data_IF_554825237387
#
_entry.id   IF_554825237387
#
_cell.length_a   1.000
_cell.length_b   1.000
_cell.length_c   1.000
_cell.angle_alpha   90.00
_cell.angle_beta   90.00
_cell.angle_gamma   90.00
#
_symmetry.space_group_name_H-M   'P 1'
#
loop_
_entity.id
_entity.type
_entity.pdbx_description
1 polymer ?
#
# COMPACT_ATOMS: atom_id res chain seq x y z
N UNK A 1 -6.16 -3.35 16.04
CA UNK A 1 -5.82 -3.74 17.80
C UNK A 1 -7.60 -3.19 18.34
N UNK A 2 -7.78 -1.86 17.59
CA UNK A 2 -8.98 -0.94 18.25
C UNK A 2 -10.22 -1.58 18.12
N UNK A 3 -10.05 -2.01 16.55
CA UNK A 3 -11.46 -2.68 15.96
C UNK A 3 -11.41 -4.13 16.51
N UNK A 4 -10.36 -5.26 16.80
CA UNK A 4 -10.70 -6.61 17.38
C UNK A 4 -11.17 -6.24 18.93
N UNK A 5 -10.81 -5.29 19.73
CA UNK A 5 -11.57 -5.32 20.58
C UNK A 5 -12.59 -4.55 21.10
N UNK A 6 -13.18 -3.74 19.99
CA UNK A 6 -14.34 -3.48 19.79
C UNK A 6 -15.67 -4.92 19.62
N UNK A 7 -15.08 -5.45 18.23
CA UNK A 7 -15.58 -6.98 18.08
C UNK A 7 -15.94 -7.76 18.96
N UNK A 8 -14.58 -8.20 20.08
CA UNK A 8 -14.92 -9.07 21.15
C UNK A 8 -15.96 -7.72 22.37
N UNK A 9 -16.08 -6.86 22.13
CA UNK A 9 -17.24 -6.57 23.17
C UNK A 9 -18.37 -6.71 22.81
N UNK A 10 -18.94 -6.30 21.05
CA UNK A 10 -19.93 -6.51 20.50
C UNK A 10 -20.26 -7.70 20.46
N UNK A 11 -19.66 -9.13 20.29
CA UNK A 11 -19.55 -10.34 20.76
C UNK A 11 -19.89 -10.91 22.70
N UNK A 12 -19.59 -9.78 23.26
CA UNK A 12 -19.97 -10.41 24.41
C UNK A 12 -20.84 -9.36 24.93
N UNK A 13 -21.72 -8.13 24.53
CA UNK A 13 -22.82 -7.50 25.21
C UNK A 13 -24.02 -7.69 24.60
N UNK A 14 -23.52 -7.80 22.85
CA UNK A 14 -24.93 -7.60 21.84
C UNK A 14 -25.07 -9.42 20.70
N UNK A 15 -24.30 -10.39 21.46
CA UNK A 15 -24.27 -11.53 20.68
C UNK A 15 -25.53 -11.96 19.92
N UNK A 16 -26.68 -11.74 20.32
CA UNK A 16 -27.71 -11.98 19.01
C UNK A 16 -27.80 -11.17 17.80
N UNK A 17 -27.16 -9.80 17.52
CA UNK A 17 -27.19 -8.88 16.96
C UNK A 17 -25.48 -9.42 16.17
N UNK A 18 -24.97 -9.88 16.90
CA UNK A 18 -23.81 -10.24 16.27
C UNK A 18 -23.93 -11.75 15.03
N UNK A 19 -24.15 -12.49 15.60
CA UNK A 19 -25.24 -13.61 15.25
C UNK A 19 -25.61 -13.78 13.96
N UNK A 20 -26.69 -12.70 14.05
CA UNK A 20 -27.46 -12.51 12.59
C UNK A 20 -26.36 -11.73 11.64
N UNK A 21 -25.57 -10.82 12.20
CA UNK A 21 -23.75 -10.46 10.99
C UNK A 21 -23.68 -11.20 10.71
N UNK A 22 -23.20 -12.83 11.12
CA UNK A 22 -22.05 -14.24 10.85
C UNK A 22 -23.68 -14.57 10.15
N UNK A 23 -24.67 -14.94 9.77
CA UNK A 23 -25.43 -14.81 8.95
C UNK A 23 -25.90 -14.10 8.15
N UNK A 24 -25.36 -12.63 7.91
CA UNK A 24 -25.70 -12.22 6.75
C UNK A 24 -25.13 -12.36 6.09
N UNK A 25 -23.49 -12.54 5.88
CA UNK A 25 -22.36 -12.91 5.59
C UNK A 25 -22.17 -13.66 4.55
N UNK A 26 -23.02 -15.32 5.20
CA UNK A 26 -23.28 -16.34 3.99
C UNK A 26 -24.19 -16.22 3.74
N UNK A 27 -25.81 -15.76 3.92
CA UNK A 27 -26.92 -15.33 3.24
C UNK A 27 -25.82 -14.17 1.74
N UNK A 28 -24.88 -13.18 1.83
CA UNK A 28 -24.56 -12.79 0.95
C UNK A 28 -23.65 -13.72 -0.06
N UNK A 29 -23.01 -14.97 0.38
CA UNK A 29 -22.85 -15.87 -0.34
C UNK A 29 -23.46 -16.92 -1.03
N UNK A 30 -25.02 -16.73 -0.76
CA UNK A 30 -26.03 -17.68 -1.16
C UNK A 30 -25.81 -18.77 -0.63
N UNK A 31 -25.86 -18.83 0.59
CA UNK A 31 -26.13 -20.28 1.67
C UNK A 31 -27.98 -20.46 1.67
N UNK A 32 -28.58 -21.41 1.72
CA UNK A 32 -29.88 -21.68 1.88
C UNK A 32 -29.88 -21.69 3.85
N UNK A 33 -30.95 -20.56 4.32
CA UNK A 33 -31.10 -20.90 5.49
C UNK A 33 -30.97 -21.95 6.03
N UNK A 34 -31.31 -22.99 5.96
CA UNK A 34 -31.55 -24.33 6.31
C UNK A 34 -29.88 -24.85 6.60
N UNK A 35 -28.90 -24.44 5.43
CA UNK A 35 -27.46 -24.46 6.30
C UNK A 35 -26.71 -23.47 7.11
N UNK A 36 -27.42 -21.94 6.87
CA UNK A 36 -26.83 -20.88 7.86
C UNK A 36 -27.22 -20.97 9.74
N UNK A 37 -27.71 -21.47 10.38
CA UNK A 37 -28.03 -22.17 11.63
C UNK A 37 -26.96 -22.65 12.25
N UNK A 38 -26.55 -24.28 11.63
CA UNK A 38 -25.79 -24.64 12.23
C UNK A 38 -24.10 -23.82 11.76
N UNK A 39 -23.67 -23.31 11.06
CA UNK A 39 -22.63 -22.88 10.51
C UNK A 39 -22.41 -21.23 11.73
N UNK A 40 -23.50 -20.41 11.86
CA UNK A 40 -23.23 -19.20 12.93
C UNK A 40 -23.60 -20.12 14.31
N UNK A 41 -24.16 -20.92 14.61
CA UNK A 41 -23.47 -21.72 16.12
C UNK A 41 -22.22 -22.57 16.02
N UNK A 42 -21.62 -23.02 14.66
CA UNK A 42 -20.38 -22.74 15.15
C UNK A 42 -19.47 -22.37 15.33
N UNK A 43 -19.65 -21.19 14.65
CA UNK A 43 -18.82 -20.09 14.50
C UNK A 43 -18.93 -19.28 16.06
N UNK A 44 -19.63 -19.06 16.38
CA UNK A 44 -20.42 -18.42 17.75
C UNK A 44 -20.02 -19.42 18.65
N UNK A 45 -19.71 -20.79 18.54
CA UNK A 45 -18.86 -21.15 19.93
C UNK A 45 -17.75 -21.16 20.50
N UNK A 46 -17.10 -20.44 19.84
CA UNK A 46 -15.75 -19.98 20.19
C UNK A 46 -15.61 -18.68 19.69
N UNK A 47 -15.40 -17.51 20.95
CA UNK A 47 -15.43 -16.06 21.05
C UNK A 47 -14.65 -15.78 19.96
N UNK A 48 -13.15 -16.44 20.48
CA UNK A 48 -12.04 -16.23 19.38
C UNK A 48 -12.06 -16.54 17.68
N UNK A 49 -12.27 -17.83 17.25
CA UNK A 49 -12.89 -18.10 15.98
C UNK A 49 -14.24 -16.64 15.39
N UNK A 50 -15.18 -16.59 16.20
CA UNK A 50 -16.06 -15.41 16.01
C UNK A 50 -15.78 -14.05 15.74
N UNK A 51 -14.65 -13.58 16.59
CA UNK A 51 -13.70 -12.37 16.46
C UNK A 51 -12.92 -12.16 15.07
N UNK A 52 -12.14 -13.55 15.08
CA UNK A 52 -11.44 -13.57 13.67
C UNK A 52 -12.32 -13.52 12.81
N UNK A 53 -13.44 -14.64 12.51
CA UNK A 53 -14.35 -14.35 11.23
C UNK A 53 -15.17 -13.02 10.73
N UNK A 54 -15.67 -12.13 12.19
CA UNK A 54 -15.94 -10.77 11.68
C UNK A 54 -14.71 -9.94 11.18
N UNK A 55 -13.57 -10.05 11.85
CA UNK A 55 -12.62 -9.30 11.27
C UNK A 55 -12.18 -9.47 9.94
N UNK A 56 -12.02 -10.72 9.23
CA UNK A 56 -12.10 -10.82 8.14
C UNK A 56 -13.10 -10.90 6.98
N UNK A 57 -13.90 -10.84 7.39
CA UNK A 57 -14.94 -11.25 6.61
C UNK A 57 -16.20 -10.17 6.56
N UNK A 58 -16.27 -9.37 7.95
CA UNK A 58 -16.95 -8.15 8.16
C UNK A 58 -16.06 -6.93 7.49
N UNK A 59 -15.02 -6.83 7.91
CA UNK A 59 -14.59 -5.89 8.16
C UNK A 59 -13.25 -5.97 7.39
N UNK A 60 -12.85 -7.16 6.62
CA UNK A 60 -11.79 -7.07 5.53
C UNK A 60 -10.58 -6.79 6.68
N UNK A 61 -10.33 -7.01 7.50
CA UNK A 61 -9.02 -6.58 7.69
C UNK A 61 -8.17 -7.98 8.83
N UNK A 62 -7.07 -8.18 7.78
CA UNK A 62 -6.27 -9.28 8.15
C UNK A 62 -5.28 -8.95 9.33
N UNK A 63 -5.02 -9.55 10.51
CA UNK A 63 -4.47 -9.54 11.66
C UNK A 63 -2.96 -8.56 11.40
N UNK A 64 -2.98 -7.70 11.57
CA UNK A 64 -1.52 -6.65 11.23
C UNK A 64 -0.38 -7.52 11.25
N UNK A 65 0.46 -7.48 10.73
CA UNK A 65 1.40 -8.21 10.69
C UNK A 65 2.89 -6.91 11.45
N UNK A 66 3.21 -6.64 12.67
CA UNK A 66 4.24 -5.59 13.17
C UNK A 66 5.83 -5.86 12.69
N UNK A 67 6.06 -6.97 12.16
CA UNK A 67 7.67 -7.53 11.55
C UNK A 67 7.11 -6.80 10.24
N UNK A 68 6.13 -6.69 9.75
CA UNK A 68 5.76 -6.80 8.25
C UNK A 68 5.29 -4.58 8.32
N UNK A 69 5.25 -4.40 9.11
CA UNK A 69 4.44 -2.78 8.94
C UNK A 69 6.67 -2.12 9.33
N UNK A 70 7.11 -2.50 9.81
CA UNK A 70 8.71 -1.98 10.53
C UNK A 70 9.46 -2.05 9.18
N UNK A 71 9.41 -3.69 8.77
CA UNK A 71 10.13 -3.58 7.34
C UNK A 71 9.55 -2.79 6.38
N UNK A 72 8.38 -2.49 6.11
CA UNK A 72 8.18 -1.72 4.99
C UNK A 72 8.36 -0.26 5.21
N UNK A 73 8.51 0.35 6.95
CA UNK A 73 8.69 1.62 6.75
C UNK A 73 10.16 1.46 6.83
N UNK A 74 11.36 0.92 7.09
CA UNK A 74 13.00 0.84 6.89
C UNK A 74 12.96 0.33 5.32
N UNK A 75 12.29 -0.30 4.12
CA UNK A 75 12.24 -0.29 3.19
C UNK A 75 12.05 0.76 2.30
N UNK A 76 10.91 1.21 2.66
CA UNK A 76 10.58 2.58 1.87
C UNK A 76 11.42 3.88 2.12
N UNK A 77 11.87 4.39 3.23
CA UNK A 77 12.49 4.81 4.00
C UNK A 77 14.03 5.26 2.86
N UNK A 78 14.29 3.73 3.59
CA UNK A 78 15.68 3.70 2.44
C UNK A 78 16.13 3.77 1.30
N UNK A 79 15.18 2.93 0.34
CA UNK A 79 14.51 3.47 -0.64
C UNK A 79 14.70 5.01 -1.43
N UNK A 80 13.71 5.54 -0.57
CA UNK A 80 13.71 7.48 -0.85
C UNK A 80 15.06 7.68 -0.68
N UNK A 81 16.00 7.16 0.28
CA UNK A 81 17.01 8.02 0.13
C UNK A 81 17.91 7.96 -1.04
N UNK A 82 18.01 6.52 -1.43
CA UNK A 82 18.65 5.97 -2.74
C UNK A 82 18.30 6.76 -3.93
N UNK A 83 17.00 6.36 -4.14
CA UNK A 83 16.74 7.25 -4.99
C UNK A 83 16.59 8.98 -5.29
N UNK A 84 16.51 9.53 -4.03
CA UNK A 84 16.73 10.51 -3.97
C UNK A 84 18.38 11.40 -3.89
N UNK A 85 18.61 10.43 -4.10
CA UNK A 85 20.49 10.45 -3.75
C UNK A 85 21.03 10.52 -5.18
N UNK A 86 20.67 9.67 -6.19
CA UNK A 86 20.48 9.82 -7.69
C UNK A 86 20.56 11.43 -8.64
N UNK A 87 19.81 12.03 -8.66
CA UNK A 87 20.14 13.34 -9.04
C UNK A 87 21.01 14.34 -8.09
N UNK A 88 21.50 14.06 -6.65
CA UNK A 88 21.84 14.74 -6.07
C UNK A 88 23.37 14.56 -6.46
N UNK A 89 23.91 13.03 -6.44
CA UNK A 89 25.25 12.22 -6.63
C UNK A 89 26.56 13.29 -7.76
N UNK A 90 25.47 13.92 -9.06
CA UNK A 90 26.62 14.55 -9.65
C UNK A 90 26.76 16.19 -9.08
N UNK A 91 26.13 17.03 -8.45
CA UNK A 91 26.83 17.50 -7.46
C UNK A 91 27.59 17.62 -6.38
N UNK A 92 27.37 16.28 -5.78
CA UNK A 92 28.42 16.09 -4.73
C UNK A 92 30.27 15.52 -5.41
N UNK A 93 29.87 15.02 -6.27
CA UNK A 93 31.23 14.94 -7.30
C UNK A 93 31.92 15.65 -8.05
N UNK A 94 30.86 16.65 -8.52
CA UNK A 94 31.50 17.52 -9.22
C UNK A 94 31.59 18.67 -9.33
N UNK A 95 32.79 19.48 -9.26
CA UNK A 95 32.82 21.08 -9.01
C UNK A 95 32.43 22.26 -9.15
N UNK A 96 32.09 21.69 -10.74
CA UNK A 96 31.27 22.73 -11.63
C UNK A 96 29.34 22.67 -11.85
N UNK A 97 29.06 23.56 -10.85
CA UNK A 97 27.62 23.38 -10.95
C UNK A 97 26.97 23.16 -12.40
N UNK A 98 27.33 23.98 -13.69
CA UNK A 98 26.40 23.74 -15.01
C UNK A 98 26.79 22.45 -15.45
N UNK A 99 28.24 21.72 -15.09
CA UNK A 99 28.90 19.89 -15.40
C UNK A 99 27.70 18.95 -14.79
N UNK A 100 27.68 19.33 -13.48
CA UNK A 100 26.87 19.09 -12.62
C UNK A 100 25.22 18.72 -12.70
N UNK A 101 24.59 19.89 -13.22
CA UNK A 101 23.67 19.89 -14.16
C UNK A 101 22.89 19.21 -14.97
N UNK A 102 24.33 19.54 -15.75
CA UNK A 102 23.87 18.55 -16.84
C UNK A 102 24.20 17.09 -16.69
N UNK A 103 24.75 16.37 -15.99
CA UNK A 103 25.11 15.22 -15.58
C UNK A 103 23.80 14.62 -14.88
N UNK A 104 22.92 15.14 -14.40
CA UNK A 104 21.83 15.04 -13.30
C UNK A 104 20.88 15.17 -14.17
N UNK A 105 20.70 15.66 -15.05
CA UNK A 105 19.46 15.84 -16.55
C UNK A 105 19.68 14.75 -16.94
N UNK A 106 20.41 13.51 -17.08
CA UNK A 106 20.90 12.58 -18.06
C UNK A 106 20.45 11.43 -16.86
N UNK A 107 21.18 11.27 -16.35
CA UNK A 107 21.44 10.19 -14.67
C UNK A 107 19.59 9.95 -14.70
N UNK A 108 18.95 11.14 -14.22
CA UNK A 108 17.61 10.88 -13.83
C UNK A 108 16.57 10.51 -14.21
N UNK A 109 16.61 11.01 -15.89
CA UNK A 109 15.25 10.16 -16.60
C UNK A 109 15.90 8.67 -16.77
N UNK A 110 17.17 8.46 -16.97
CA UNK A 110 17.63 6.71 -16.99
C UNK A 110 17.48 6.17 -15.71
N UNK A 111 17.16 6.55 -14.54
CA UNK A 111 17.17 6.13 -13.67
C UNK A 111 15.40 5.78 -13.41
N UNK A 112 14.49 6.78 -14.20
CA UNK A 112 13.15 6.66 -13.56
C UNK A 112 12.55 5.64 -14.90
N UNK A 113 13.05 6.03 -16.15
CA UNK A 113 13.32 3.75 -17.35
C UNK A 113 13.35 3.33 -16.31
N UNK A 114 14.67 2.82 -15.88
CA UNK A 114 14.44 1.73 -14.99
C UNK A 114 13.94 1.24 -14.26
N UNK A 115 13.63 2.32 -12.93
CA UNK A 115 12.52 1.42 -12.29
C UNK A 115 11.22 1.86 -12.55
N UNK A 116 10.99 2.46 -13.22
CA UNK A 116 9.37 2.17 -14.00
C UNK A 116 9.73 0.56 -14.96
N UNK A 117 10.77 0.25 -15.61
CA UNK A 117 10.40 -0.89 -16.16
C UNK A 117 10.69 -2.07 -14.58
N UNK A 118 11.53 -1.70 -14.24
CA UNK A 118 11.48 -2.69 -13.00
C UNK A 118 9.92 -3.11 -12.42
N UNK A 119 9.26 -1.49 -12.27
CA UNK A 119 8.11 -1.51 -11.56
C UNK A 119 7.16 -2.51 -12.61
N UNK A 120 6.98 -2.12 -13.34
CA UNK A 120 6.37 -2.77 -14.90
C UNK A 120 6.03 -4.45 -14.71
N UNK A 121 7.74 -4.72 -14.83
CA UNK A 121 7.98 -6.37 -14.02
C UNK A 121 7.25 -6.88 -13.41
N UNK A 122 7.31 -6.51 -12.06
CA UNK A 122 6.99 -6.68 -10.64
C UNK A 122 5.91 -6.11 -10.29
N UNK A 123 4.56 -6.03 -11.10
CA UNK A 123 3.20 -5.57 -11.06
C UNK A 123 2.58 -6.11 -12.29
N UNK A 124 3.14 -6.69 -13.18
CA UNK A 124 2.49 -7.53 -14.13
C UNK A 124 1.91 -6.49 -15.43
N UNK A 125 2.33 -5.00 -15.15
CA UNK A 125 1.95 -4.21 -16.39
C UNK A 125 3.18 -4.30 -17.22
N UNK A 126 3.04 -3.82 -18.83
CA UNK A 126 3.94 -3.93 -19.60
C UNK A 126 4.99 -3.11 -19.25
N UNK A 127 6.45 -3.83 -19.33
CA UNK A 127 7.24 -3.09 -18.38
C UNK A 127 7.90 -0.93 -19.62
N UNK A 128 7.99 -1.53 -20.65
CA UNK A 128 8.28 -0.35 -21.54
C UNK A 128 6.63 0.83 -21.42
N UNK A 129 5.48 0.38 -20.70
CA UNK A 129 4.87 1.76 -20.22
C UNK A 129 4.89 2.39 -18.89
N UNK A 130 5.07 1.00 -18.56
CA UNK A 130 5.33 1.82 -16.43
C UNK A 130 6.52 2.87 -16.77
N UNK A 131 7.41 2.08 -17.50
CA UNK A 131 8.77 3.36 -17.41
C UNK A 131 8.65 4.74 -18.27
N UNK A 132 7.96 4.47 -19.67
CA UNK A 132 7.43 5.88 -19.89
C UNK A 132 6.91 6.34 -18.94
N UNK A 133 5.64 6.06 -18.63
CA UNK A 133 4.93 6.72 -16.99
C UNK A 133 5.52 7.82 -16.40
N UNK A 134 6.52 6.56 -15.93
CA UNK A 134 7.26 7.24 -14.77
C UNK A 134 8.45 8.04 -15.06
N UNK A 135 8.55 8.06 -16.07
CA UNK A 135 9.58 8.87 -16.76
C UNK A 135 8.85 9.94 -17.16
N UNK A 136 7.63 10.29 -17.74
CA UNK A 136 6.23 11.29 -17.72
C UNK A 136 6.26 12.27 -16.54
N UNK A 137 5.86 11.72 -15.77
CA UNK A 137 5.54 12.28 -14.75
C UNK A 137 6.44 12.82 -13.82
N UNK A 138 7.91 12.03 -13.40
CA UNK A 138 8.81 12.16 -13.13
C UNK A 138 9.60 14.02 -13.95
N UNK A 139 9.35 14.13 -15.40
CA UNK A 139 9.41 15.07 -16.05
C UNK A 139 8.66 16.01 -16.07
N UNK A 140 7.49 16.11 -16.23
CA UNK A 140 6.27 16.54 -15.37
C UNK A 140 6.36 17.48 -14.23
N UNK A 141 6.84 16.45 -13.05
CA UNK A 141 7.01 16.97 -11.95
C UNK A 141 8.74 18.14 -11.62
N UNK A 142 9.28 17.73 -12.23
CA UNK A 142 11.00 18.55 -12.53
C UNK A 142 10.32 19.93 -13.20
N UNK A 143 9.44 20.11 -14.38
CA UNK A 143 9.23 20.81 -15.09
C UNK A 143 8.66 21.66 -14.09
N UNK A 144 7.38 21.51 -13.41
CA UNK A 144 6.45 21.83 -12.21
C UNK A 144 6.84 22.74 -11.76
N UNK A 145 8.56 22.04 -10.71
CA UNK A 145 9.54 22.83 -9.65
C UNK A 145 10.11 23.62 -10.45
N UNK A 146 10.44 23.24 -11.96
CA UNK A 146 11.32 24.78 -12.30
C UNK A 146 10.71 25.61 -12.71
N UNK A 147 9.20 25.97 -13.64
CA UNK A 147 8.91 26.51 -13.55
C UNK A 147 8.21 27.51 -12.60
N UNK A 148 7.92 27.08 -11.10
CA UNK A 148 7.68 27.83 -10.21
C UNK A 148 8.63 28.36 -9.19
N UNK A 149 10.46 27.68 -9.55
CA UNK A 149 11.30 28.21 -8.58
C UNK A 149 11.81 29.62 -9.60
N UNK A 150 11.67 29.36 -10.81
CA UNK A 150 11.44 30.74 -11.81
C UNK A 150 10.90 31.68 -11.96
N UNK A 151 9.58 31.74 -11.43
CA UNK A 151 8.09 32.78 -10.83
C UNK A 151 8.23 33.21 -9.49
N UNK A 152 9.22 32.84 -8.55
CA UNK A 152 9.21 32.77 -7.35
C UNK A 152 10.42 33.62 -7.19
N UNK A 153 11.31 33.65 -7.69
CA UNK A 153 12.97 33.83 -7.51
C UNK A 153 12.56 34.69 -9.05
#
# INVERSE_FOLDING_TARGET
FAERMRERRETEHIPEEEAEEVARIFRHYGLAEEQIAPLVAAICSDPDRWVDFMMRFELGLEPPDPVRARKSAFTIGFAYVVGGLIPLLPYMLLDQLLTALGVSILVTPLALLLFGYIKGRLTGISPWRSALQTFLIGGLAATAAFLLARAIG
#
